data_IF_062184178391
#
_entry.id   IF_062184178391
#
_cell.length_a   1.000
_cell.length_b   1.000
_cell.length_c   1.000
_cell.angle_alpha   90.00
_cell.angle_beta   90.00
_cell.angle_gamma   90.00
#
_symmetry.space_group_name_H-M   'P 1'
#
loop_
_entity.id
_entity.type
_entity.pdbx_description
1 polymer ?
#
# COMPACT_ATOMS: atom_id res chain seq x y z
N UNK A 1 24.77 -29.08 -17.50
CA UNK A 1 24.56 -28.85 -16.79
C UNK A 1 23.25 -29.18 -16.25
N UNK A 2 23.34 -29.95 -15.15
CA UNK A 2 21.90 -30.71 -14.96
C UNK A 2 21.46 -29.39 -14.07
N UNK A 3 20.56 -28.82 -14.36
CA UNK A 3 19.27 -28.21 -13.29
C UNK A 3 18.25 -29.35 -12.56
N UNK A 4 19.54 -29.87 -11.49
CA UNK A 4 18.62 -30.76 -10.62
C UNK A 4 17.99 -29.65 -9.38
N UNK A 5 16.62 -29.51 -9.71
CA UNK A 5 15.87 -28.65 -8.62
C UNK A 5 15.82 -29.05 -6.96
N UNK A 6 15.75 -28.86 -6.36
CA UNK A 6 16.08 -28.22 -5.00
C UNK A 6 15.13 -28.97 -4.01
N UNK A 7 14.29 -30.26 -4.18
CA UNK A 7 13.53 -30.76 -3.89
C UNK A 7 13.91 -31.89 -3.01
N UNK A 8 13.66 -31.48 -1.62
CA UNK A 8 13.99 -32.45 -0.52
C UNK A 8 12.54 -33.55 -0.38
N UNK A 9 13.61 -34.94 0.07
CA UNK A 9 13.21 -35.88 0.06
C UNK A 9 11.62 -36.12 0.85
N UNK A 10 11.02 -35.16 1.76
CA UNK A 10 9.75 -34.89 2.43
C UNK A 10 8.87 -34.51 1.13
N UNK A 11 9.32 -33.56 -0.14
CA UNK A 11 8.29 -33.25 -0.98
C UNK A 11 8.56 -31.66 -0.85
N UNK A 12 8.87 -31.09 0.37
CA UNK A 12 9.53 -30.08 0.28
C UNK A 12 10.34 -29.28 -0.43
N UNK A 13 10.10 -27.92 -1.20
CA UNK A 13 11.11 -27.21 -1.47
C UNK A 13 12.31 -26.84 -0.50
N UNK A 14 13.51 -26.74 -0.58
CA UNK A 14 14.39 -26.42 0.64
C UNK A 14 14.53 -24.30 0.23
N UNK A 15 14.20 -23.85 -0.80
CA UNK A 15 13.39 -22.47 -0.85
C UNK A 15 12.09 -22.18 -0.85
N UNK A 16 11.47 -21.23 -0.39
CA UNK A 16 10.22 -20.84 0.11
C UNK A 16 10.49 -19.55 -0.87
N UNK A 17 9.97 -19.57 -1.83
CA UNK A 17 9.54 -17.77 -2.81
C UNK A 17 9.27 -17.16 -1.75
N UNK A 18 10.42 -16.17 -1.46
CA UNK A 18 10.08 -15.15 -1.10
C UNK A 18 9.20 -14.19 -1.67
N UNK A 19 9.39 -14.27 -3.64
CA UNK A 19 8.42 -13.01 -4.28
C UNK A 19 7.22 -13.89 -3.87
N UNK A 20 6.58 -15.04 -3.89
CA UNK A 20 5.51 -15.26 -4.45
C UNK A 20 4.57 -14.46 -3.46
N UNK A 21 4.26 -13.90 -3.03
CA UNK A 21 3.65 -13.71 -1.74
C UNK A 21 3.91 -11.84 -1.63
N UNK A 22 4.74 -11.34 -2.39
CA UNK A 22 5.09 -9.86 -2.67
C UNK A 22 3.81 -8.80 -3.76
N UNK A 23 3.28 -8.14 -3.49
CA UNK A 23 2.60 -7.70 -4.43
C UNK A 23 3.39 -7.12 -5.55
N UNK A 24 2.73 -7.16 -6.69
CA UNK A 24 4.04 -7.13 -7.73
C UNK A 24 3.61 -5.45 -7.84
N UNK A 25 4.88 -4.64 -8.21
CA UNK A 25 5.10 -3.06 -9.09
C UNK A 25 4.03 -3.15 -10.41
N UNK A 26 3.69 -2.50 -10.61
CA UNK A 26 2.65 -2.17 -11.51
C UNK A 26 3.24 -1.50 -12.59
N UNK A 27 3.35 0.06 -11.71
CA UNK A 27 3.94 1.29 -12.89
C UNK A 27 4.57 2.69 -12.00
N UNK A 28 5.85 2.58 -12.07
CA UNK A 28 7.27 3.72 -11.35
C UNK A 28 6.89 2.75 -10.30
N UNK A 29 6.87 1.78 -9.90
CA UNK A 29 7.51 1.21 -8.74
C UNK A 29 6.48 1.18 -6.94
N UNK A 30 5.16 1.66 -7.94
CA UNK A 30 3.43 1.89 -7.09
C UNK A 30 3.39 0.32 -7.41
N UNK A 31 2.76 -0.39 -6.07
CA UNK A 31 1.78 -1.30 -6.44
C UNK A 31 0.38 -1.02 -6.86
N UNK A 32 -0.40 -1.86 -7.05
CA UNK A 32 -1.62 -1.67 -7.59
C UNK A 32 -2.39 -0.95 -7.01
N UNK A 33 -2.37 -0.92 -5.62
CA UNK A 33 -3.61 -0.73 -4.28
C UNK A 33 -3.09 1.03 -4.32
N UNK A 34 -1.51 1.24 -4.34
CA UNK A 34 -1.35 2.53 -4.66
C UNK A 34 -1.23 3.55 -5.88
N UNK A 35 -1.61 2.86 -6.93
CA UNK A 35 -2.08 3.20 -8.18
C UNK A 35 -3.45 3.50 -7.78
N UNK A 36 -4.36 3.09 -7.52
CA UNK A 36 -5.74 3.04 -7.40
C UNK A 36 -6.12 4.03 -6.03
N UNK A 37 -5.27 4.41 -5.24
CA UNK A 37 -5.31 5.21 -3.99
C UNK A 37 -5.37 6.91 -4.76
N UNK A 38 -3.71 7.31 -5.83
CA UNK A 38 -3.19 7.90 -6.28
C UNK A 38 -3.81 8.46 -8.00
N UNK A 39 -4.33 7.47 -8.43
CA UNK A 39 -5.69 7.92 -9.34
C UNK A 39 -6.81 8.40 -8.87
N UNK A 40 -7.53 7.77 -7.87
CA UNK A 40 -8.45 8.43 -7.45
C UNK A 40 -8.36 9.76 -6.56
N UNK A 41 -7.30 9.98 -6.18
CA UNK A 41 -7.42 11.23 -5.43
C UNK A 41 -7.06 12.29 -6.41
N UNK A 42 -6.11 12.45 -7.46
CA UNK A 42 -5.67 13.31 -8.66
C UNK A 42 -6.56 13.31 -9.72
N UNK A 43 -7.34 12.24 -9.77
CA UNK A 43 -9.16 12.81 -10.66
C UNK A 43 -9.72 12.90 -10.15
N UNK A 44 -9.78 12.77 -8.47
CA UNK A 44 -11.09 13.78 -7.81
C UNK A 44 -10.03 14.80 -7.70
N UNK A 45 -9.21 15.30 -7.60
CA UNK A 45 -8.77 16.87 -7.74
C UNK A 45 -8.85 17.58 -9.55
N UNK A 46 -8.34 16.46 -9.94
CA UNK A 46 -9.07 17.22 -11.62
C UNK A 46 -10.81 16.92 -11.86
N UNK A 47 -11.28 16.21 -11.24
CA UNK A 47 -12.57 16.59 -11.58
C UNK A 47 -12.90 17.87 -10.80
N UNK A 48 -12.65 18.13 -9.18
CA UNK A 48 -13.18 19.22 -8.77
C UNK A 48 -12.63 20.92 -9.39
N UNK A 49 -11.65 20.42 -10.13
CA UNK A 49 -10.97 21.64 -11.03
C UNK A 49 -11.94 21.99 -12.10
N UNK A 50 -11.79 20.83 -12.92
CA UNK A 50 -12.47 20.43 -14.59
C UNK A 50 -14.00 20.40 -14.42
N UNK A 51 -15.21 20.51 -13.20
CA UNK A 51 -16.50 21.04 -13.37
C UNK A 51 -16.55 22.19 -13.18
N UNK A 52 -16.02 22.94 -11.61
CA UNK A 52 -16.10 24.40 -12.42
C UNK A 52 -15.69 24.76 -13.60
N UNK A 53 -15.18 24.63 -14.23
CA UNK A 53 -14.43 25.07 -15.68
C UNK A 53 -15.64 24.80 -16.49
N UNK A 54 -15.99 23.26 -16.21
CA UNK A 54 -16.89 22.76 -17.66
C UNK A 54 -18.47 23.56 -17.39
N UNK A 55 -18.57 23.92 -16.41
CA UNK A 55 -19.81 24.55 -15.92
C UNK A 55 -19.51 26.56 -16.33
N UNK A 56 -18.47 26.88 -16.19
CA UNK A 56 -18.20 28.03 -16.48
C UNK A 56 -17.99 28.50 -18.15
N UNK A 57 -17.25 27.48 -19.26
CA UNK A 57 -17.42 27.97 -20.25
C UNK A 57 -18.29 26.72 -21.15
N UNK A 58 -19.01 26.36 -20.51
CA UNK A 58 -20.48 25.41 -20.62
C UNK A 58 -19.59 23.95 -21.95
N UNK A 59 -18.97 23.79 -21.53
CA UNK A 59 -18.36 23.04 -22.86
C UNK A 59 -18.06 21.38 -21.40
N UNK A 60 -18.85 20.89 -21.66
CA UNK A 60 -19.01 19.33 -21.03
C UNK A 60 -17.34 18.47 -21.00
N UNK A 61 -16.80 18.44 -22.20
CA UNK A 61 -15.72 17.66 -22.33
C UNK A 61 -14.96 18.44 -21.86
N UNK A 62 -14.19 19.06 -21.17
CA UNK A 62 -13.21 20.12 -19.83
C UNK A 62 -13.43 18.58 -18.66
N UNK A 63 -14.46 18.52 -18.11
CA UNK A 63 -14.37 18.19 -17.36
C UNK A 63 -13.39 16.58 -17.33
N UNK A 64 -13.76 15.56 -18.33
CA UNK A 64 -13.16 14.42 -18.50
C UNK A 64 -11.33 15.25 -18.91
N UNK A 65 -11.39 15.82 -19.43
CA UNK A 65 -9.55 16.19 -20.06
C UNK A 65 -8.91 16.49 -18.26
N UNK A 66 -9.80 17.16 -17.32
CA UNK A 66 -9.11 17.79 -16.69
C UNK A 66 -8.91 16.48 -15.83
N UNK A 67 -9.68 15.07 -15.56
CA UNK A 67 -10.04 14.33 -14.73
C UNK A 67 -8.01 13.41 -15.19
N UNK A 68 -8.39 13.35 -16.66
CA UNK A 68 -7.44 12.46 -17.01
C UNK A 68 -5.90 13.64 -17.17
N UNK A 69 -6.05 14.72 -17.37
CA UNK A 69 -5.02 14.96 -16.97
C UNK A 69 -4.74 15.56 -15.58
N UNK A 70 -5.29 15.71 -14.65
CA UNK A 70 -5.29 15.07 -13.13
C UNK A 70 -4.44 14.01 -13.14
N UNK A 71 -5.09 12.82 -13.38
CA UNK A 71 -4.46 11.85 -12.76
C UNK A 71 -3.11 11.22 -13.85
N UNK A 72 -2.69 12.05 -14.64
CA UNK A 72 -1.65 11.15 -15.66
C UNK A 72 -0.54 12.60 -14.52
N UNK A 73 -0.77 13.93 -14.27
CA UNK A 73 -0.34 14.11 -13.51
C UNK A 73 0.41 13.92 -12.05
N UNK A 74 -0.37 13.44 -11.56
CA UNK A 74 -1.03 12.68 -10.05
C UNK A 74 -0.11 11.38 -9.98
N UNK A 75 -0.27 10.51 -10.87
CA UNK A 75 0.55 9.22 -11.31
C UNK A 75 1.83 9.42 -11.17
N UNK A 76 2.09 11.01 -11.94
CA UNK A 76 3.48 10.86 -12.46
C UNK A 76 4.83 11.67 -11.13
N UNK A 77 4.00 12.22 -10.50
CA UNK A 77 4.59 13.15 -9.23
C UNK A 77 4.47 12.42 -8.38
N UNK A 78 2.76 11.74 -7.62
CA UNK A 78 2.54 11.08 -6.75
C UNK A 78 3.53 9.29 -6.68
N UNK A 79 3.97 9.19 -8.05
CA UNK A 79 4.89 7.68 -8.19
C UNK A 79 6.20 8.15 -7.89
N UNK A 80 7.03 9.72 -7.86
CA UNK A 80 8.25 10.36 -7.38
C UNK A 80 8.02 10.15 -6.00
N UNK A 81 7.37 10.84 -5.57
CA UNK A 81 6.87 11.38 -3.81
C UNK A 81 6.74 10.09 -3.13
N UNK A 82 5.98 8.82 -3.87
CA UNK A 82 5.69 7.64 -2.97
C UNK A 82 7.13 6.63 -2.86
N UNK A 83 7.82 7.05 -4.30
CA UNK A 83 9.15 5.97 -4.10
C UNK A 83 10.14 6.49 -3.23
N UNK A 84 9.91 7.87 -2.58
CA UNK A 84 10.92 8.59 -1.68
C UNK A 84 10.48 8.03 -0.40
N UNK A 85 9.27 8.16 -0.36
CA UNK A 85 8.77 8.04 0.99
C UNK A 85 8.95 6.21 1.48
N UNK A 86 8.83 5.35 0.50
CA UNK A 86 8.89 3.82 0.59
C UNK A 86 10.63 3.68 0.54
N UNK A 87 11.37 4.81 0.68
CA UNK A 87 13.04 3.90 0.84
C UNK A 87 13.13 3.26 2.29
N UNK A 88 13.25 1.98 2.00
CA UNK A 88 13.42 1.63 3.39
C UNK A 88 12.21 0.89 4.08
N UNK A 89 10.88 1.20 3.73
CA UNK A 89 9.49 0.55 4.19
C UNK A 89 9.10 -0.42 4.02
N UNK A 90 8.13 -1.28 4.44
CA UNK A 90 7.88 -2.48 4.07
C UNK A 90 6.36 -2.23 2.89
N UNK A 91 6.12 -2.77 1.91
CA UNK A 91 5.19 -2.78 0.60
C UNK A 91 3.99 -2.31 0.93
N UNK A 92 3.41 -2.50 2.28
CA UNK A 92 1.99 -2.87 3.32
C UNK A 92 2.34 -1.29 3.73
N UNK A 93 3.34 -0.56 4.48
CA UNK A 93 3.02 0.55 4.29
C UNK A 93 2.35 1.84 4.43
N UNK A 94 2.49 1.81 3.13
CA UNK A 94 1.40 3.29 3.10
C UNK A 94 -0.09 3.06 3.78
N UNK A 95 -0.96 1.98 3.01
CA UNK A 95 -1.82 1.49 3.69
C UNK A 95 -1.99 1.24 5.10
N UNK A 96 -0.88 1.01 6.00
CA UNK A 96 -0.93 1.00 7.46
C UNK A 96 -0.88 2.30 7.96
N UNK A 97 0.30 3.14 7.16
CA UNK A 97 0.24 4.40 7.75
C UNK A 97 -1.58 5.05 7.63
N UNK A 98 -1.74 4.73 6.70
CA UNK A 98 -3.30 5.55 6.11
C UNK A 98 -4.47 5.03 7.13
N UNK A 99 -4.00 4.15 7.73
CA UNK A 99 -4.82 3.10 9.05
C UNK A 99 -4.66 3.61 9.80
N UNK A 100 -3.54 3.62 10.36
CA UNK A 100 -3.16 4.70 11.80
C UNK A 100 -3.26 5.51 11.93
N UNK A 101 -3.33 6.96 10.85
CA UNK A 101 -3.89 7.98 10.56
C UNK A 101 -5.14 8.31 10.84
N UNK A 102 -5.63 7.61 10.07
CA UNK A 102 -7.33 7.76 10.21
C UNK A 102 -8.05 6.99 11.67
N UNK A 103 -7.23 6.09 12.72
CA UNK A 103 -7.67 5.52 13.38
C UNK A 103 -7.02 6.79 14.70
N UNK A 104 -6.13 7.68 14.74
CA UNK A 104 -5.56 8.36 15.92
C UNK A 104 -6.52 9.48 15.55
N UNK A 105 -6.62 9.75 14.45
CA UNK A 105 -7.17 11.44 14.00
C UNK A 105 -8.74 11.10 13.99
N UNK A 106 -9.61 10.26 13.60
CA UNK A 106 -10.82 10.29 13.34
C UNK A 106 -11.46 9.32 14.16
N UNK A 107 -11.29 9.30 15.83
CA UNK A 107 -11.78 7.92 16.32
C UNK A 107 -13.37 6.94 16.04
N UNK A 108 -14.24 8.13 15.52
CA UNK A 108 -15.33 7.85 14.93
C UNK A 108 -15.14 7.01 13.64
N UNK A 109 -14.04 7.52 12.71
CA UNK A 109 -14.22 6.91 11.62
C UNK A 109 -13.18 5.50 11.59
N UNK A 110 -12.28 5.36 13.21
CA UNK A 110 -11.92 3.78 13.27
C UNK A 110 -12.36 3.02 13.50
N UNK A 111 -13.61 2.87 13.34
CA UNK A 111 -14.90 1.79 13.07
C UNK A 111 -15.07 1.52 11.56
N UNK A 112 -15.18 2.25 10.62
CA UNK A 112 -15.42 1.44 9.56
C UNK A 112 -13.54 1.51 8.90
N UNK A 113 -12.60 1.61 9.63
CA UNK A 113 -11.20 1.16 9.09
C UNK A 113 -10.65 0.24 9.66
N UNK A 114 -11.67 -0.75 10.23
CA UNK A 114 -11.08 -1.74 11.44
C UNK A 114 -10.04 -1.18 12.22
N UNK A 115 -9.64 0.07 12.74
CA UNK A 115 -8.55 0.22 13.34
C UNK A 115 -7.99 0.11 14.83
N UNK A 116 -9.40 -0.65 15.13
CA UNK A 116 -9.30 -1.57 16.93
C UNK A 116 -8.54 -3.04 16.13
N UNK A 117 -8.45 -3.57 15.21
CA UNK A 117 -7.29 -4.59 15.20
C UNK A 117 -5.65 -3.88 14.98
N UNK A 118 -5.08 -2.83 15.34
CA UNK A 118 -4.14 -2.41 14.74
C UNK A 118 -3.39 -2.44 16.17
N UNK A 119 -2.01 -3.44 16.41
CA UNK A 119 -1.61 -3.56 17.48
C UNK A 119 -0.81 -1.94 17.35
N UNK A 120 -1.32 -1.42 17.99
CA UNK A 120 -0.36 0.05 18.50
C UNK A 120 0.49 0.01 19.92
N UNK A 121 0.42 -0.78 20.36
CA UNK A 121 1.65 -1.21 22.23
C UNK A 121 2.79 -1.84 21.03
N UNK A 122 3.91 -0.55 21.80
CA UNK A 122 5.00 -1.05 21.77
C UNK A 122 5.54 -1.79 22.72
N UNK A 123 6.14 -2.84 22.93
CA UNK A 123 6.48 -3.22 24.13
C UNK A 123 8.36 -4.16 23.85
N UNK A 124 9.42 -3.82 24.70
CA UNK A 124 9.90 -4.89 25.05
C UNK A 124 10.04 -6.43 24.17
N UNK A 125 10.69 -6.85 23.44
CA UNK A 125 10.40 -8.34 23.28
C UNK A 125 11.44 -8.81 24.63
N UNK A 126 11.01 -9.86 25.57
CA UNK A 126 12.50 -10.40 26.21
C UNK A 126 12.26 -12.50 25.56
N UNK A 127 12.79 -12.77 24.81
CA UNK A 127 13.15 -13.93 24.37
C UNK A 127 13.59 -15.35 25.62
N UNK A 128 12.61 -15.25 26.40
CA UNK A 128 13.18 -16.01 27.38
C UNK A 128 12.49 -17.83 27.15
N UNK A 129 13.20 -18.63 26.53
CA UNK A 129 12.87 -19.84 26.63
C UNK A 129 12.74 -20.90 27.95
N UNK A 130 11.44 -20.85 28.68
CA UNK A 130 11.10 -21.48 29.57
C UNK A 130 12.10 -23.06 29.09
N UNK A 131 12.74 -23.44 29.66
CA UNK A 131 13.18 -24.77 29.08
C UNK A 131 12.45 -25.79 30.49
N UNK A 132 11.70 -26.71 30.10
CA UNK A 132 10.68 -28.02 30.55
C UNK A 132 11.67 -28.17 31.89
N UNK A 133 10.73 -27.99 32.75
CA UNK A 133 11.85 -28.60 34.07
C UNK A 133 11.31 -30.32 34.12
N UNK A 134 12.74 -30.89 33.68
CA UNK A 134 12.57 -32.19 34.03
C UNK A 134 12.55 -32.74 35.37
N UNK A 135 11.51 -33.58 35.51
CA UNK A 135 11.20 -34.17 36.74
C UNK A 135 12.28 -35.08 37.26
N UNK A 136 13.00 -34.78 37.84
CA UNK A 136 13.83 -35.86 38.39
C UNK A 136 13.11 -36.62 39.34
#
# INVERSE_FOLDING_TARGET
MPEHQHIRADGTVTFLPHRLNRHPVVVRGLTADELWICCGLSGGVGLLVGAPLSWMFRTIALAPTFIVLGVALGVFVGGGILRRLKRGRPDTWLYRQLQWRIATGHPRLAGWVRGQALISRSGCWATRRLMPRSMR
#
